data_IF_000673607259
#
_entry.id   IF_000673607259
#
_cell.length_a   1.000
_cell.length_b   1.000
_cell.length_c   1.000
_cell.angle_alpha   90.00
_cell.angle_beta   90.00
_cell.angle_gamma   90.00
#
_symmetry.space_group_name_H-M   'P 1'
#
loop_
_entity.id
_entity.type
_entity.pdbx_description
1 polymer ?
#
# COMPACT_ATOMS: atom_id res chain seq x y z
N UNK A 1 10.40 -15.93 -19.40
CA UNK A 1 11.60 -15.89 -18.34
C UNK A 1 10.98 -17.05 -17.36
N UNK A 2 11.91 -17.58 -16.36
CA UNK A 2 11.73 -17.91 -14.92
C UNK A 2 12.14 -16.54 -13.79
N UNK A 3 11.75 -16.67 -13.39
CA UNK A 3 11.83 -15.94 -11.87
C UNK A 3 11.34 -16.28 -10.94
N UNK A 4 12.63 -15.47 -10.16
CA UNK A 4 12.77 -16.29 -8.70
C UNK A 4 12.23 -15.20 -7.68
N UNK A 5 11.42 -14.97 -6.53
CA UNK A 5 10.88 -13.75 -6.01
C UNK A 5 11.36 -14.35 -4.73
N UNK A 6 11.88 -13.83 -3.77
CA UNK A 6 12.35 -14.18 -2.12
C UNK A 6 11.44 -12.80 -1.53
N UNK A 7 10.81 -13.92 -0.45
CA UNK A 7 9.70 -13.17 -0.05
C UNK A 7 8.17 -12.70 -0.32
N UNK A 8 7.56 -13.27 0.67
CA UNK A 8 5.86 -13.44 0.80
C UNK A 8 5.37 -12.66 1.05
N UNK A 9 6.13 -11.42 0.98
CA UNK A 9 5.14 -10.27 1.90
C UNK A 9 4.77 -9.24 0.53
N UNK A 10 3.51 -8.34 1.10
CA UNK A 10 3.14 -7.54 -0.11
C UNK A 10 4.39 -6.84 -1.34
N UNK A 11 5.42 -6.99 -1.29
CA UNK A 11 5.83 -6.73 -2.41
C UNK A 11 6.40 -7.72 -3.57
N UNK A 12 6.63 -8.53 -2.25
CA UNK A 12 6.80 -9.78 -3.62
C UNK A 12 5.62 -10.51 -4.04
N UNK A 13 4.42 -10.66 -3.11
CA UNK A 13 3.14 -11.21 -3.74
C UNK A 13 2.72 -10.16 -4.98
N UNK A 14 2.74 -8.99 -4.90
CA UNK A 14 2.55 -7.92 -5.98
C UNK A 14 3.52 -8.23 -7.42
N UNK A 15 5.06 -8.55 -6.95
CA UNK A 15 5.82 -8.63 -8.03
C UNK A 15 5.69 -10.03 -8.91
N UNK A 16 5.51 -11.13 -7.93
CA UNK A 16 4.90 -12.34 -8.79
C UNK A 16 3.73 -12.44 -9.62
N UNK A 17 2.31 -11.68 -8.67
CA UNK A 17 1.29 -11.61 -9.24
C UNK A 17 1.26 -10.81 -11.17
N UNK A 18 2.33 -9.72 -11.04
CA UNK A 18 2.30 -9.03 -12.11
C UNK A 18 3.09 -9.71 -13.07
N UNK A 19 4.40 -10.13 -12.94
CA UNK A 19 5.30 -11.27 -13.76
C UNK A 19 4.69 -12.22 -13.93
N UNK A 20 3.29 -13.09 -13.11
CA UNK A 20 2.85 -13.80 -13.66
C UNK A 20 1.72 -13.62 -14.90
N UNK A 21 1.16 -12.63 -14.45
CA UNK A 21 0.21 -11.73 -15.52
C UNK A 21 0.64 -11.67 -16.98
N UNK A 22 2.03 -11.17 -16.96
CA UNK A 22 3.36 -11.16 -17.94
C UNK A 22 3.32 -12.86 -18.81
N UNK A 23 3.07 -13.81 -18.03
CA UNK A 23 3.16 -14.98 -18.77
C UNK A 23 4.49 -15.46 -18.10
N UNK A 24 5.60 -14.85 -17.53
CA UNK A 24 6.74 -15.33 -16.72
C UNK A 24 6.54 -16.83 -15.70
N UNK A 25 7.12 -17.73 -15.94
CA UNK A 25 7.57 -18.74 -14.97
C UNK A 25 8.01 -18.08 -13.81
N UNK A 26 7.37 -18.17 -12.27
CA UNK A 26 7.51 -17.74 -11.28
C UNK A 26 7.18 -18.61 -10.06
N UNK A 27 8.95 -18.52 -9.30
CA UNK A 27 9.12 -19.40 -7.66
C UNK A 27 9.48 -18.17 -6.90
N UNK A 28 8.22 -18.30 -6.04
CA UNK A 28 8.20 -17.34 -4.94
C UNK A 28 8.58 -18.31 -3.48
N UNK A 29 9.68 -18.03 -2.90
CA UNK A 29 10.32 -18.68 -1.70
C UNK A 29 9.90 -17.42 -0.84
N UNK A 30 9.21 -17.94 0.37
CA UNK A 30 8.81 -17.14 1.66
C UNK A 30 9.46 -18.44 3.15
N UNK A 31 10.16 -17.89 3.74
CA UNK A 31 10.66 -18.51 4.90
C UNK A 31 9.53 -18.74 5.87
N UNK A 32 8.73 -18.49 6.13
CA UNK A 32 7.08 -18.52 6.99
C UNK A 32 5.95 -18.94 6.09
N UNK A 33 4.96 -18.82 6.90
CA UNK A 33 4.02 -19.39 6.40
C UNK A 33 3.91 -18.50 5.22
N UNK A 34 2.52 -18.59 4.10
CA UNK A 34 2.03 -17.68 2.89
C UNK A 34 0.90 -17.76 3.28
N UNK A 35 0.06 -16.33 3.72
CA UNK A 35 0.69 -15.22 4.21
C UNK A 35 1.22 -15.15 5.36
N UNK A 36 2.52 -14.94 5.39
CA UNK A 36 3.11 -14.54 6.87
C UNK A 36 3.01 -13.45 7.28
N UNK A 37 2.38 -13.47 8.92
CA UNK A 37 1.67 -13.17 9.84
C UNK A 37 2.85 -11.97 10.33
N UNK A 38 4.25 -12.51 10.42
CA UNK A 38 5.06 -11.85 11.11
C UNK A 38 5.77 -10.63 10.09
N UNK A 39 5.32 -10.62 8.52
CA UNK A 39 6.01 -10.19 7.72
C UNK A 39 4.91 -8.32 8.30
N UNK A 40 5.94 -7.52 7.55
CA UNK A 40 5.24 -6.03 8.45
C UNK A 40 3.91 -5.30 7.03
N UNK A 41 4.13 -6.26 6.15
CA UNK A 41 2.46 -5.73 5.58
C UNK A 41 1.27 -6.59 6.11
N UNK A 42 1.41 -7.95 6.82
CA UNK A 42 0.17 -8.33 7.44
C UNK A 42 -0.40 -7.26 8.73
N UNK A 43 -1.29 -6.80 8.40
CA UNK A 43 -2.33 -5.98 9.66
C UNK A 43 -3.73 -6.18 9.22
N UNK A 44 -4.62 -5.75 10.25
CA UNK A 44 -5.85 -5.57 9.81
C UNK A 44 -6.19 -4.73 9.12
N UNK A 45 -5.47 -3.71 8.79
CA UNK A 45 -5.46 -2.31 8.06
C UNK A 45 -4.28 -1.73 7.40
N UNK A 46 -4.33 -1.34 6.68
CA UNK A 46 -3.34 -0.22 6.14
C UNK A 46 -3.79 0.96 5.64
N UNK A 47 -3.49 2.22 5.91
CA UNK A 47 -3.83 3.53 5.21
C UNK A 47 -2.88 3.94 4.09
N UNK A 48 -3.66 4.20 3.25
CA UNK A 48 -3.13 4.85 1.51
C UNK A 48 -3.65 6.42 1.81
N UNK A 49 -2.55 6.83 2.02
CA UNK A 49 -2.70 8.75 1.57
C UNK A 49 -1.92 9.40 0.84
N UNK A 50 -2.27 10.85 0.60
CA UNK A 50 -1.41 11.32 -0.22
C UNK A 50 -0.24 12.52 0.82
N UNK A 51 -0.17 12.32 1.87
CA UNK A 51 0.41 13.41 2.82
C UNK A 51 1.70 12.68 3.49
N UNK A 52 2.72 13.05 2.35
CA UNK A 52 3.79 12.79 2.80
C UNK A 52 5.08 14.01 3.08
N UNK A 53 4.40 14.98 3.61
CA UNK A 53 5.32 16.12 3.66
C UNK A 53 6.26 16.68 2.28
N UNK A 54 7.15 17.22 2.32
CA UNK A 54 8.25 17.64 1.24
C UNK A 54 8.48 16.64 0.29
N UNK A 55 8.07 15.12 0.27
CA UNK A 55 8.61 14.02 -0.74
C UNK A 55 7.52 13.99 -1.55
N UNK A 56 7.44 14.87 -2.73
CA UNK A 56 6.52 15.06 -3.89
C UNK A 56 6.57 13.57 -4.47
N UNK A 57 7.78 13.22 -4.67
CA UNK A 57 7.76 11.64 -5.22
C UNK A 57 6.96 10.61 -4.79
N UNK A 58 6.65 10.21 -2.92
CA UNK A 58 5.61 9.70 -2.68
C UNK A 58 4.68 9.58 -2.86
N UNK A 59 4.24 11.26 -3.04
CA UNK A 59 2.91 11.56 -3.27
C UNK A 59 2.28 11.79 -4.53
N UNK A 60 3.53 11.78 -5.98
CA UNK A 60 3.07 11.05 -7.23
C UNK A 60 2.91 9.43 -6.93
N UNK A 61 3.74 8.59 -6.43
CA UNK A 61 3.56 7.25 -6.85
C UNK A 61 2.36 7.19 -5.98
N UNK A 62 1.88 7.74 -4.99
CA UNK A 62 0.52 6.77 -4.30
C UNK A 62 -0.60 6.99 -5.75
N UNK A 63 -0.35 8.42 -5.79
CA UNK A 63 -1.31 8.68 -7.38
C UNK A 63 -1.55 7.65 -8.15
N UNK A 64 -0.05 7.17 -8.41
CA UNK A 64 -0.15 6.42 -9.52
C UNK A 64 -0.71 4.90 -9.07
N UNK A 65 -0.85 4.54 -7.57
CA UNK A 65 -0.90 3.52 -7.12
C UNK A 65 -2.35 3.19 -6.89
N UNK A 66 -3.29 4.40 -6.75
CA UNK A 66 -4.79 4.43 -6.40
C UNK A 66 -5.29 3.66 -7.78
N UNK A 67 -4.89 4.00 -8.98
CA UNK A 67 -5.07 3.54 -10.30
C UNK A 67 -4.65 2.03 -10.43
N UNK A 68 -3.59 1.34 -9.66
CA UNK A 68 -2.99 0.45 -10.03
C UNK A 68 -3.55 -0.71 -8.56
N UNK A 69 -4.13 -0.29 -7.73
CA UNK A 69 -4.64 -0.69 -6.80
C UNK A 69 -6.25 -1.06 -6.58
N UNK A 70 -6.87 -0.05 -7.62
CA UNK A 70 -7.96 -0.47 -8.12
C UNK A 70 -8.35 -1.44 -9.26
N UNK A 71 -7.15 -1.55 -10.27
CA UNK A 71 -7.22 -2.48 -11.21
C UNK A 71 -6.56 -4.00 -10.84
N UNK A 72 -5.95 -4.26 -9.60
CA UNK A 72 -5.32 -5.01 -9.02
C UNK A 72 -7.11 -5.92 -8.21
N UNK A 73 -7.63 -4.84 -7.57
CA UNK A 73 -8.73 -5.29 -6.83
C UNK A 73 -9.65 -5.91 -7.97
N UNK A 74 -9.85 -5.61 -9.01
CA UNK A 74 -10.70 -5.80 -9.94
C UNK A 74 -10.40 -7.26 -10.76
N UNK A 75 -8.87 -7.63 -10.53
CA UNK A 75 -8.64 -8.62 -10.91
C UNK A 75 -8.62 -9.93 -10.18
N UNK A 76 -9.08 -9.31 -8.75
CA UNK A 76 -8.77 -10.18 -7.83
C UNK A 76 -9.91 -10.40 -7.07
N UNK A 77 -10.88 -10.14 -7.60
CA UNK A 77 -12.80 -10.05 -7.88
C UNK A 77 -13.01 -9.70 -6.07
N UNK A 78 -12.21 -8.83 -5.89
CA UNK A 78 -12.14 -7.86 -4.45
C UNK A 78 -12.42 -6.76 -4.11
N UNK A 79 -13.32 -5.97 -4.95
CA UNK A 79 -13.46 -4.19 -4.85
C UNK A 79 -13.84 -3.75 -3.54
N UNK A 80 -14.10 -4.85 -2.59
CA UNK A 80 -14.12 -4.39 -1.20
C UNK A 80 -12.90 -4.14 -0.45
N UNK A 81 -11.74 -4.23 -0.70
CA UNK A 81 -10.36 -4.68 -0.17
C UNK A 81 -10.07 -2.84 0.00
N UNK A 82 -10.79 -1.53 -0.26
CA UNK A 82 -10.07 -0.54 -0.14
C UNK A 82 -11.67 0.15 -0.20
N UNK A 83 -11.33 0.47 1.36
CA UNK A 83 -12.64 1.69 1.63
C UNK A 83 -12.18 3.03 1.50
N UNK A 84 -12.59 4.14 1.04
CA UNK A 84 -12.74 5.29 1.05
C UNK A 84 -13.01 6.08 1.87
N UNK A 85 -12.55 6.61 3.06
CA UNK A 85 -12.80 7.11 4.22
C UNK A 85 -12.66 8.45 4.12
N UNK A 86 -11.77 8.75 3.42
CA UNK A 86 -10.47 10.03 3.55
C UNK A 86 -9.15 9.86 4.41
N UNK A 87 -8.70 11.13 4.67
CA UNK A 87 -7.54 11.22 5.65
C UNK A 87 -7.37 12.84 6.32
N UNK A 88 -7.59 12.36 7.94
CA UNK A 88 -7.15 13.76 8.55
C UNK A 88 -6.03 13.98 9.00
N UNK A 89 -5.13 15.03 9.44
CA UNK A 89 -4.06 15.48 9.53
C UNK A 89 -4.73 16.69 10.39
N UNK A 90 -4.75 16.49 11.82
CA UNK A 90 -5.05 17.36 13.05
C UNK A 90 -3.47 17.90 13.41
N UNK A 91 -3.56 19.50 13.49
CA UNK A 91 -2.56 19.94 13.89
C UNK A 91 -2.51 21.26 15.22
N UNK A 92 -1.57 21.06 15.80
CA UNK A 92 -1.53 21.70 16.92
C UNK A 92 0.15 22.32 17.26
N UNK A 93 0.10 23.75 16.73
CA UNK A 93 1.55 24.25 17.01
C UNK A 93 1.82 24.64 15.72
N UNK A 94 3.26 24.27 15.29
CA UNK A 94 4.25 24.38 14.11
C UNK A 94 4.18 23.43 13.87
N UNK A 95 3.76 22.73 12.71
CA UNK A 95 3.77 21.17 12.13
C UNK A 95 4.38 21.77 10.34
N UNK A 96 5.66 21.34 9.97
CA UNK A 96 5.93 21.97 8.70
C UNK A 96 5.57 20.99 7.98
N UNK A 97 5.73 19.48 8.66
CA UNK A 97 5.45 18.46 7.70
C UNK A 97 4.18 18.58 7.44
N UNK A 98 2.96 18.94 8.27
CA UNK A 98 2.06 19.01 7.37
C UNK A 98 1.70 20.21 6.65
N UNK A 99 1.97 21.57 6.89
CA UNK A 99 2.31 22.33 6.13
C UNK A 99 2.78 22.46 4.31
N UNK A 100 3.98 21.67 4.46
CA UNK A 100 4.42 20.59 3.31
C UNK A 100 3.78 19.74 2.80
N UNK A 101 2.91 18.99 3.11
CA UNK A 101 2.60 18.02 2.61
C UNK A 101 0.67 19.18 1.92
N UNK A 102 0.20 20.42 2.15
CA UNK A 102 -0.46 20.96 1.70
C UNK A 102 -0.06 21.18 0.84
N UNK A 103 1.41 22.07 0.50
CA UNK A 103 1.62 22.38 -0.61
C UNK A 103 1.93 21.25 -1.46
N UNK A 104 2.52 20.34 -1.16
CA UNK A 104 2.20 19.22 -2.20
C UNK A 104 1.16 18.77 -2.81
N UNK A 105 -0.20 18.67 -2.08
CA UNK A 105 -1.11 18.37 -2.40
C UNK A 105 -1.78 19.28 -3.42
N UNK A 106 -1.71 20.62 -2.99
CA UNK A 106 -2.11 21.89 -4.27
C UNK A 106 -1.33 21.72 -5.66
N UNK A 107 0.06 21.90 -5.42
CA UNK A 107 0.80 21.34 -6.33
C UNK A 107 0.34 20.54 -7.43
N UNK A 108 0.23 19.10 -6.89
CA UNK A 108 -0.39 18.20 -7.34
C UNK A 108 -1.51 17.94 -7.98
N UNK A 109 -2.48 18.97 -7.74
CA UNK A 109 -4.07 19.18 -7.92
C UNK A 109 -4.70 17.85 -7.30
N UNK A 110 -4.27 17.39 -6.19
CA UNK A 110 -4.95 16.26 -5.13
C UNK A 110 -6.05 17.22 -4.41
N UNK A 111 -7.38 17.22 -4.63
CA UNK A 111 -8.64 17.36 -4.09
C UNK A 111 -8.53 17.50 -2.18
N UNK A 112 -8.30 18.61 -1.58
CA UNK A 112 -8.18 18.81 -0.06
C UNK A 112 -8.93 20.03 0.68
N UNK A 113 -8.82 19.99 2.03
CA UNK A 113 -9.20 20.96 2.64
C UNK A 113 -8.53 21.07 4.00
N UNK A 114 -8.63 22.39 3.77
CA UNK A 114 -8.06 22.92 5.27
C UNK A 114 -9.22 24.00 6.57
N UNK A 115 -9.79 22.67 7.39
CA UNK A 115 -10.59 22.95 8.56
C UNK A 115 -9.75 24.09 9.72
N UNK A 116 -10.60 24.84 9.81
CA UNK A 116 -10.33 25.15 11.05
C UNK A 116 -11.30 24.60 12.37
N UNK A 117 -10.84 24.72 13.80
CA UNK A 117 -11.40 24.22 14.42
C UNK A 117 -12.76 24.58 14.23
N UNK A 118 -13.78 24.91 14.21
CA UNK A 118 -15.11 25.41 13.94
C UNK A 118 -15.56 24.39 12.84
N UNK A 119 -14.96 24.52 11.86
CA UNK A 119 -14.96 23.53 10.65
C UNK A 119 -14.74 21.48 11.26
N UNK A 120 -13.77 21.88 11.65
CA UNK A 120 -13.04 20.62 12.17
C UNK A 120 -14.24 19.85 12.87
N UNK A 121 -15.16 20.26 14.15
CA UNK A 121 -16.10 20.36 15.11
C UNK A 121 -17.50 20.17 14.07
N UNK A 122 -17.39 20.86 13.47
CA UNK A 122 -18.49 20.28 12.55
C UNK A 122 -18.87 18.89 11.53
N UNK A 123 -17.71 19.15 10.93
CA UNK A 123 -17.41 17.60 9.92
C UNK A 123 -16.84 16.65 10.69
N UNK A 124 -16.12 16.68 11.92
CA UNK A 124 -15.97 15.36 12.81
C UNK A 124 -16.56 15.80 13.97
N UNK A 125 -17.57 15.69 14.03
CA UNK A 125 -18.13 15.87 16.11
C UNK A 125 -17.63 14.86 16.77
N UNK A 126 -16.59 13.57 16.63
CA UNK A 126 -16.31 12.96 17.57
C UNK A 126 -14.87 13.03 17.94
N UNK A 127 -14.39 14.14 17.25
CA UNK A 127 -13.00 14.86 17.55
C UNK A 127 -12.78 16.03 18.56
N UNK A 128 -12.36 16.03 19.50
CA UNK A 128 -12.22 17.30 20.27
C UNK A 128 -11.24 18.01 19.31
N UNK A 129 -12.06 19.42 19.31
CA UNK A 129 -11.13 20.26 18.52
C UNK A 129 -10.62 21.31 19.53
N UNK A 130 -10.48 21.25 20.78
CA UNK A 130 -9.75 22.17 21.66
C UNK A 130 -8.17 21.92 21.61
N UNK A 131 -7.29 23.43 21.35
CA UNK A 131 -6.04 23.09 21.21
C UNK A 131 -5.75 23.26 19.69
N UNK A 132 -6.32 22.75 18.65
CA UNK A 132 -6.73 22.66 17.61
C UNK A 132 -6.26 23.61 17.03
N UNK A 133 -4.90 23.99 15.80
CA UNK A 133 -5.19 25.15 15.22
C UNK A 133 -5.63 25.01 13.85
N UNK A 134 -5.48 24.16 13.04
CA UNK A 134 -6.27 23.72 11.84
C UNK A 134 -6.17 22.41 11.62
N UNK A 135 -6.30 21.95 10.62
CA UNK A 135 -6.83 20.36 10.04
C UNK A 135 -6.47 20.04 8.77
N UNK A 136 -6.00 19.10 8.47
CA UNK A 136 -5.76 18.74 6.68
C UNK A 136 -6.80 18.01 6.48
N UNK A 137 -7.68 17.87 5.78
CA UNK A 137 -8.46 16.96 4.94
C UNK A 137 -8.62 16.73 3.77
N UNK A 138 -7.99 15.54 3.24
CA UNK A 138 -7.57 14.20 2.00
C UNK A 138 -9.67 13.90 1.71
N UNK A 139 -10.16 14.48 1.27
CA UNK A 139 -11.71 13.52 0.75
C UNK A 139 -11.00 11.82 0.29
N UNK A 140 -9.81 11.86 -0.48
CA UNK A 140 -9.93 10.49 -1.28
C UNK A 140 -8.79 9.77 -0.85
N UNK A 141 -8.38 10.08 0.51
CA UNK A 141 -7.84 9.30 1.18
C UNK A 141 -8.33 7.45 1.81
N UNK A 142 -7.89 6.32 2.30
CA UNK A 142 -8.43 5.29 3.05
C UNK A 142 -7.98 4.57 3.64
N UNK A 143 -8.47 3.41 3.46
CA UNK A 143 -8.33 2.37 4.26
C UNK A 143 -8.16 0.96 3.42
N UNK A 144 -6.87 0.19 3.10
CA UNK A 144 -7.13 -0.95 2.36
C UNK A 144 -6.74 -2.10 3.72
N UNK A 145 -8.17 -3.53 3.41
CA UNK A 145 -7.74 -4.76 3.76
C UNK A 145 -6.76 -5.44 3.99
N UNK A 146 -5.55 -5.12 4.91
CA UNK A 146 -4.42 -5.42 4.29
C UNK A 146 -4.07 -7.19 4.38
N UNK A 147 -4.24 -7.46 5.18
CA UNK A 147 -4.51 -9.40 5.80
C UNK A 147 -5.26 -9.79 4.72
N UNK A 148 -6.67 -9.26 4.28
CA UNK A 148 -7.39 -9.92 3.63
C UNK A 148 -6.64 -9.94 1.56
N UNK A 149 -6.31 -8.37 1.57
CA UNK A 149 -5.32 -8.43 0.27
C UNK A 149 -4.47 -9.79 0.25
N UNK A 150 -3.74 -9.72 0.80
CA UNK A 150 -2.36 -11.10 0.95
C UNK A 150 -3.12 -11.78 1.00
N UNK A 151 -3.91 -12.49 1.36
CA UNK A 151 -4.69 -13.52 1.25
C UNK A 151 -5.25 -13.56 -0.08
N UNK A 152 -6.03 -13.11 -0.74
CA UNK A 152 -6.21 -12.86 -1.63
C UNK A 152 -5.24 -13.16 -3.30
N UNK A 153 -3.85 -12.17 -2.82
CA UNK A 153 -2.79 -12.47 -3.74
C UNK A 153 -2.20 -14.08 -3.32
N UNK A 154 -2.00 -14.31 -2.47
CA UNK A 154 -1.78 -15.54 -2.55
C UNK A 154 -2.65 -16.82 -3.35
N UNK A 155 -4.01 -16.67 -2.66
CA UNK A 155 -4.81 -17.91 -3.35
C UNK A 155 -5.11 -17.41 -5.41
N UNK A 156 -4.78 -16.01 -5.49
CA UNK A 156 -4.44 -15.78 -6.95
C UNK A 156 -3.17 -16.64 -7.56
N UNK A 157 -2.52 -16.53 -6.62
CA UNK A 157 -1.03 -17.19 -7.33
C UNK A 157 -0.80 -18.43 -6.96
N UNK A 158 -1.90 -18.99 -6.16
CA UNK A 158 -1.69 -20.75 -6.24
C UNK A 158 -2.29 -21.42 -7.17
N UNK A 159 -3.55 -20.36 -7.72
CA UNK A 159 -4.51 -20.85 -8.84
C UNK A 159 -4.11 -20.97 -10.48
N UNK A 160 -2.49 -19.73 -10.50
CA UNK A 160 -1.84 -19.27 -11.42
C UNK A 160 -0.81 -20.97 -12.09
N UNK A 161 -1.55 -21.45 -13.07
CA UNK A 161 -0.20 -22.36 -13.52
C UNK A 161 0.90 -22.17 -13.79
N UNK A 162 1.24 -20.95 -14.01
CA UNK A 162 2.65 -20.83 -14.28
C UNK A 162 3.60 -20.33 -13.19
N UNK A 163 2.84 -20.25 -11.65
CA UNK A 163 3.79 -20.13 -10.22
C UNK A 163 3.79 -21.06 -9.54
N UNK A 164 4.74 -20.89 -8.81
CA UNK A 164 5.15 -21.89 -7.31
C UNK A 164 5.03 -21.35 -6.09
N UNK A 165 4.61 -22.51 -5.12
CA UNK A 165 4.69 -20.88 -4.19
C UNK A 165 5.64 -22.09 -3.68
N UNK A 166 6.72 -21.84 -2.25
CA UNK A 166 7.25 -22.34 -1.37
C UNK A 166 6.96 -21.67 -0.17
N UNK A 167 6.34 -21.74 0.68
CA UNK A 167 6.74 -21.93 2.02
C UNK A 167 7.81 -22.23 3.03
N UNK A 168 7.68 -21.65 4.00
CA UNK A 168 8.51 -22.38 4.99
C UNK A 168 10.45 -22.63 4.20
N UNK A 169 10.66 -21.86 2.93
CA UNK A 169 11.74 -22.07 3.15
C UNK A 169 12.73 -20.85 2.53
N UNK A 170 13.56 -20.49 3.62
CA UNK A 170 14.65 -19.48 3.93
C UNK A 170 15.86 -19.25 3.24
N UNK A 171 15.55 -18.48 1.92
CA UNK A 171 17.10 -18.58 1.09
C UNK A 171 18.13 -17.55 1.96
N UNK A 172 19.00 -18.85 1.71
CA UNK A 172 20.26 -18.80 2.72
C UNK A 172 21.49 -17.69 1.79
N UNK A 173 21.45 -17.78 0.80
CA UNK A 173 22.24 -16.53 -0.36
C UNK A 173 21.79 -16.72 -1.56
N UNK A 174 22.47 -15.94 -2.33
CA UNK A 174 22.30 -15.69 -3.65
C UNK A 174 23.20 -15.76 -4.76
N UNK A 175 23.68 -16.62 -5.46
CA UNK A 175 24.66 -16.59 -6.71
C UNK A 175 24.69 -16.59 -7.97
N UNK A 176 25.34 -15.20 -8.45
CA UNK A 176 25.11 -14.85 -9.80
C UNK A 176 26.27 -16.15 -10.80
N UNK A 177 25.29 -16.75 -11.49
CA UNK A 177 26.30 -17.77 -12.56
C UNK A 177 26.04 -16.89 -14.46
N UNK A 178 26.90 -17.73 -15.03
CA UNK A 178 26.83 -17.02 -16.11
C UNK A 178 25.41 -17.06 -16.72
N UNK A 179 24.81 -16.13 -16.52
CA UNK A 179 23.21 -16.16 -17.38
C UNK A 179 22.04 -16.59 -16.46
N UNK A 180 22.20 -16.60 -15.20
CA UNK A 180 21.51 -16.58 -14.24
C UNK A 180 21.57 -16.20 -12.62
N UNK A 181 20.62 -16.21 -11.67
CA UNK A 181 20.98 -16.50 -10.28
C UNK A 181 20.66 -17.95 -9.83
N UNK A 182 21.25 -18.15 -8.90
CA UNK A 182 21.23 -19.52 -8.32
C UNK A 182 20.89 -19.20 -7.00
N UNK A 183 19.60 -19.41 -6.38
CA UNK A 183 19.15 -18.95 -5.25
C UNK A 183 18.76 -20.07 -4.33
#
# INVERSE_FOLDING_TARGET
MKLVVVGGGIMGLAAAHAAAAHGHEVELVEQGALPNPLASSWDHSRLIRYTYGAKHGYARLVRDAYAANAALFATLGAPDLYSETGTLIVVRGADPAAAASRASLAALGVPHETLGPGELAACFPQLAADGVDWALHTPTGGVIRAAALLDRLVAALAAAGNVRLHPGRRVRALAPEAGRVVV
#
